data_IF_152048813857
#
_entry.id   IF_152048813857
#
_cell.length_a   1.000
_cell.length_b   1.000
_cell.length_c   1.000
_cell.angle_alpha   90.00
_cell.angle_beta   90.00
_cell.angle_gamma   90.00
#
_symmetry.space_group_name_H-M   'P 1'
#
loop_
_entity.id
_entity.type
_entity.pdbx_description
1 polymer ?
#
# COMPACT_ATOMS: atom_id res chain seq x y z
N UNK A 1 -27.54 33.05 45.99
CA UNK A 1 -26.58 31.85 44.82
C UNK A 1 -26.35 32.13 43.92
N UNK A 2 -25.48 32.72 43.21
CA UNK A 2 -25.21 33.32 42.00
C UNK A 2 -24.28 31.92 41.41
N UNK A 3 -24.93 31.74 40.57
CA UNK A 3 -24.35 30.58 39.15
C UNK A 3 -23.93 31.26 37.86
N UNK A 4 -22.89 32.21 38.32
CA UNK A 4 -22.10 32.98 37.30
C UNK A 4 -21.54 32.25 35.81
N UNK A 5 -22.26 32.57 34.60
CA UNK A 5 -21.77 31.29 33.37
C UNK A 5 -20.70 31.01 33.31
N UNK A 6 -19.80 30.32 33.54
CA UNK A 6 -18.57 30.10 33.87
C UNK A 6 -18.07 30.29 32.18
N UNK A 7 -16.95 31.22 31.54
CA UNK A 7 -16.84 31.38 30.29
C UNK A 7 -16.40 30.35 29.56
N UNK A 8 -17.19 29.27 28.65
CA UNK A 8 -16.35 28.11 27.67
C UNK A 8 -14.79 28.64 27.22
N UNK A 9 -13.98 28.30 27.61
CA UNK A 9 -12.93 28.50 27.32
C UNK A 9 -12.15 27.77 25.94
N UNK A 10 -11.55 29.13 24.98
CA UNK A 10 -11.88 28.91 23.79
C UNK A 10 -11.16 27.48 23.21
N UNK A 11 -11.83 26.80 21.76
CA UNK A 11 -11.73 25.52 21.70
C UNK A 11 -10.17 25.52 20.52
N UNK A 12 -9.21 24.99 20.74
CA UNK A 12 -8.17 24.80 20.40
C UNK A 12 -8.40 24.59 18.94
N UNK A 13 -7.58 25.46 17.76
CA UNK A 13 -7.48 25.98 16.79
C UNK A 13 -5.73 25.00 16.26
N UNK A 14 -6.11 24.81 15.03
CA UNK A 14 -4.72 24.28 14.79
C UNK A 14 -4.55 25.31 13.79
N UNK A 15 -2.78 25.45 14.05
CA UNK A 15 -2.37 26.72 13.36
C UNK A 15 -1.97 26.63 11.93
N UNK A 16 -1.95 27.38 10.83
CA UNK A 16 -1.02 27.02 9.54
C UNK A 16 -0.23 26.29 9.56
N UNK A 17 0.88 26.28 10.20
CA UNK A 17 1.91 25.48 10.02
C UNK A 17 1.55 23.71 10.80
N UNK A 18 0.16 23.76 11.96
CA UNK A 18 0.63 22.30 12.05
C UNK A 18 -0.45 21.49 10.59
N UNK A 19 -1.32 23.04 10.29
CA UNK A 19 -2.28 21.75 9.29
C UNK A 19 -1.09 21.43 8.36
N UNK A 20 -0.07 22.29 8.05
CA UNK A 20 0.64 21.89 6.90
C UNK A 20 1.38 20.55 7.40
N UNK A 21 2.06 20.32 8.40
CA UNK A 21 2.79 19.58 8.99
C UNK A 21 2.31 17.98 8.76
N UNK A 22 0.73 18.07 8.97
CA UNK A 22 -0.14 17.27 8.88
C UNK A 22 -0.11 16.61 7.47
N UNK A 23 -0.94 17.78 6.66
CA UNK A 23 -0.33 16.95 5.03
C UNK A 23 0.49 17.28 4.44
N UNK A 24 1.70 17.08 5.00
CA UNK A 24 2.93 16.79 4.26
C UNK A 24 3.13 15.41 4.90
N UNK A 25 2.87 14.93 5.89
CA UNK A 25 3.16 13.93 6.93
C UNK A 25 2.15 13.33 6.17
N UNK A 26 0.68 13.05 5.62
CA UNK A 26 -0.54 12.63 5.24
C UNK A 26 0.54 12.30 3.78
N UNK A 27 0.82 12.96 3.01
CA UNK A 27 0.99 13.01 1.83
C UNK A 27 2.39 11.87 1.78
N UNK A 28 3.10 12.11 2.43
CA UNK A 28 4.64 11.00 2.83
C UNK A 28 3.88 9.48 2.61
N UNK A 29 2.99 9.30 3.54
CA UNK A 29 2.30 7.91 4.20
C UNK A 29 1.68 7.98 2.47
N UNK A 30 0.45 8.29 1.91
CA UNK A 30 -0.04 8.11 0.87
C UNK A 30 1.08 7.62 -0.46
N UNK A 31 1.99 8.34 -0.68
CA UNK A 31 3.15 7.86 -1.70
C UNK A 31 4.06 6.60 -0.87
N UNK A 32 4.17 6.19 0.02
CA UNK A 32 5.08 5.30 0.92
C UNK A 32 3.89 3.82 0.59
N UNK A 33 2.59 4.00 0.63
CA UNK A 33 1.63 2.78 0.47
C UNK A 33 1.16 2.73 -1.19
N UNK A 34 1.71 3.84 -2.38
CA UNK A 34 1.42 3.63 -3.60
C UNK A 34 2.93 2.98 -3.95
N UNK A 35 3.82 2.95 -3.18
CA UNK A 35 5.34 2.66 -3.38
C UNK A 35 5.47 1.02 -3.52
N UNK A 36 4.54 0.42 -2.66
CA UNK A 36 4.68 -0.62 -1.57
C UNK A 36 3.65 -1.68 -2.19
N UNK A 37 2.93 -0.97 -3.07
CA UNK A 37 1.45 -1.41 -3.97
C UNK A 37 2.26 -1.77 -5.09
N UNK A 38 3.05 -0.90 -5.93
CA UNK A 38 3.22 -1.29 -6.92
C UNK A 38 4.91 -2.21 -6.62
N UNK A 39 5.92 -2.09 -5.66
CA UNK A 39 6.52 -3.52 -5.65
C UNK A 39 5.90 -4.42 -4.96
N UNK A 40 4.81 -4.84 -4.60
CA UNK A 40 4.04 -6.23 -4.17
C UNK A 40 3.27 -6.67 -5.65
N UNK A 41 3.46 -5.63 -6.36
CA UNK A 41 2.68 -6.13 -8.13
C UNK A 41 3.87 -6.75 -8.61
N UNK A 42 5.06 -6.12 -8.98
CA UNK A 42 6.30 -6.51 -9.25
C UNK A 42 6.78 -7.54 -9.14
N UNK A 43 6.71 -8.07 -7.40
CA UNK A 43 6.71 -9.21 -6.64
C UNK A 43 5.89 -10.44 -7.22
N UNK A 44 4.81 -10.20 -7.14
CA UNK A 44 3.67 -10.92 -7.67
C UNK A 44 3.73 -11.20 -9.14
N UNK A 45 4.06 -10.40 -9.58
CA UNK A 45 4.16 -10.27 -11.53
C UNK A 45 5.74 -12.23 -11.64
N UNK A 46 6.54 -12.00 -10.76
CA UNK A 46 8.25 -12.14 -10.65
C UNK A 46 7.81 -13.30 -9.99
N UNK A 47 7.29 -13.55 -9.34
CA UNK A 47 7.06 -15.30 -8.65
C UNK A 47 5.18 -16.23 -9.76
N UNK A 48 5.02 -15.24 -10.44
CA UNK A 48 3.87 -16.06 -11.28
C UNK A 48 4.94 -16.51 -12.51
N UNK A 49 5.86 -15.40 -13.02
CA UNK A 49 7.05 -15.87 -13.98
C UNK A 49 7.67 -17.17 -14.16
N UNK A 50 8.08 -17.47 -12.34
CA UNK A 50 8.99 -18.22 -12.05
C UNK A 50 8.34 -19.26 -12.07
N UNK A 51 7.17 -19.33 -11.18
CA UNK A 51 6.32 -20.78 -11.24
C UNK A 51 6.25 -21.44 -12.53
N UNK A 52 5.51 -20.46 -13.65
CA UNK A 52 5.08 -21.04 -14.70
C UNK A 52 6.49 -21.42 -15.51
N UNK A 53 7.96 -20.82 -15.08
CA UNK A 53 9.09 -21.30 -15.53
C UNK A 53 9.54 -22.94 -14.70
N UNK A 54 9.39 -23.23 -13.64
CA UNK A 54 9.38 -24.34 -13.28
C UNK A 54 8.31 -25.18 -13.49
N UNK A 55 7.17 -24.77 -14.05
CA UNK A 55 6.10 -25.87 -14.42
C UNK A 55 5.43 -26.65 -13.37
N UNK A 56 5.67 -27.75 -13.58
CA UNK A 56 4.32 -28.41 -12.48
C UNK A 56 5.18 -28.63 -10.98
N UNK A 57 4.61 -28.31 -10.28
CA UNK A 57 5.16 -27.90 -8.29
C UNK A 57 5.90 -25.97 -8.34
N UNK A 58 6.17 -25.36 -9.26
CA UNK A 58 6.47 -24.04 -9.38
C UNK A 58 5.60 -23.38 -7.95
N UNK A 59 4.61 -23.40 -8.06
CA UNK A 59 3.90 -22.48 -6.65
C UNK A 59 4.73 -23.54 -5.50
N UNK A 60 4.35 -24.95 -5.20
CA UNK A 60 5.04 -25.26 -4.48
C UNK A 60 5.98 -25.21 -4.11
N UNK A 61 7.12 -25.15 -4.86
CA UNK A 61 8.82 -24.79 -4.60
C UNK A 61 8.75 -23.36 -4.38
N UNK A 62 8.18 -22.37 -4.23
CA UNK A 62 7.84 -20.96 -4.10
C UNK A 62 7.46 -20.82 -2.87
N UNK A 63 6.14 -21.43 -2.61
CA UNK A 63 5.81 -22.21 -0.91
C UNK A 63 6.83 -22.25 0.22
N UNK A 64 7.28 -23.34 -0.44
CA UNK A 64 8.74 -23.95 0.31
C UNK A 64 9.49 -22.64 0.75
N UNK A 65 10.38 -22.04 -0.30
CA UNK A 65 11.42 -20.77 0.05
C UNK A 65 10.67 -19.37 0.55
N UNK A 66 9.24 -19.47 0.85
CA UNK A 66 8.87 -18.00 0.90
C UNK A 66 8.52 -18.40 2.63
N UNK A 67 8.36 -20.01 2.82
CA UNK A 67 7.67 -20.25 4.07
C UNK A 67 6.64 -19.96 4.67
N UNK A 68 5.51 -20.51 3.33
CA UNK A 68 4.17 -20.22 3.42
C UNK A 68 3.07 -21.01 2.34
N UNK A 69 2.04 -20.93 2.46
CA UNK A 69 1.21 -22.13 1.96
C UNK A 69 1.26 -21.65 0.39
N UNK A 70 0.86 -22.56 -0.29
CA UNK A 70 0.71 -22.75 -1.79
C UNK A 70 0.01 -22.00 -2.09
N UNK A 71 -1.55 -22.11 -1.24
CA UNK A 71 -2.94 -21.14 -1.67
C UNK A 71 -2.11 -20.01 -1.34
N UNK A 72 -1.50 -19.47 -0.46
CA UNK A 72 -1.22 -17.80 -0.55
C UNK A 72 -0.21 -17.33 -1.67
N UNK A 73 0.71 -17.91 -2.11
CA UNK A 73 0.99 -17.74 -3.33
C UNK A 73 0.40 -17.98 -4.66
N UNK A 74 -0.47 -18.78 -5.13
CA UNK A 74 -1.45 -18.71 -5.76
C UNK A 74 -2.51 -17.38 -6.02
N UNK A 75 -3.04 -16.95 -4.88
CA UNK A 75 -3.12 -15.91 -4.42
C UNK A 75 -2.60 -14.59 -4.92
N UNK A 76 -1.77 -14.63 -4.32
CA UNK A 76 -0.62 -13.73 -4.62
C UNK A 76 -0.28 -13.52 -5.93
N UNK A 77 0.04 -14.41 -7.02
CA UNK A 77 0.19 -14.77 -8.60
C UNK A 77 -1.19 -14.19 -9.28
N UNK A 78 -2.35 -14.33 -8.62
CA UNK A 78 -3.76 -14.62 -8.81
C UNK A 78 -4.05 -12.88 -8.84
N UNK A 79 -3.44 -12.05 -8.60
CA UNK A 79 -3.64 -10.73 -7.77
C UNK A 79 -2.98 -9.72 -8.86
N UNK A 80 -1.85 -10.23 -9.03
CA UNK A 80 -1.12 -9.79 -10.54
C UNK A 80 -1.61 -9.73 -12.00
N UNK A 81 -2.60 -10.64 -12.04
CA UNK A 81 -3.12 -11.14 -13.54
C UNK A 81 -4.63 -9.71 -13.46
N UNK A 82 -5.63 -9.72 -12.58
CA UNK A 82 -6.32 -8.85 -12.31
C UNK A 82 -5.89 -7.07 -12.11
N UNK A 83 -4.66 -7.15 -12.26
CA UNK A 83 -4.42 -5.52 -11.70
C UNK A 83 -4.24 -5.21 -13.47
N UNK A 84 -4.63 -3.86 -13.87
CA UNK A 84 -4.30 -3.17 -15.29
C UNK A 84 -3.01 -3.50 -15.53
N UNK A 85 -2.16 -3.44 -16.19
CA UNK A 85 -1.06 -2.68 -16.88
C UNK A 85 -0.61 -1.36 -16.36
N UNK A 86 -0.29 -1.04 -15.56
CA UNK A 86 -0.18 0.30 -14.87
C UNK A 86 1.25 0.97 -16.39
N UNK A 87 0.43 0.98 -17.21
CA UNK A 87 0.88 1.89 -18.33
C UNK A 87 1.35 2.80 -17.93
N UNK A 88 3.50 2.55 -17.79
CA UNK A 88 4.05 3.95 -17.77
C UNK A 88 4.05 4.93 -18.94
N UNK A 89 2.67 5.34 -19.51
CA UNK A 89 2.63 6.97 -20.08
C UNK A 89 3.26 7.75 -19.10
N UNK A 90 4.74 7.69 -19.15
CA UNK A 90 5.76 8.71 -18.80
C UNK A 90 4.71 10.32 -19.46
N UNK A 91 4.67 11.40 -18.99
CA UNK A 91 4.25 12.41 -18.66
C UNK A 91 5.47 13.29 -20.34
N UNK A 92 4.67 13.36 -21.44
CA UNK A 92 5.56 13.90 -22.35
C UNK A 92 4.32 15.04 -23.04
N UNK A 93 5.41 15.97 -22.76
CA UNK A 93 5.02 17.56 -23.44
C UNK A 93 4.02 18.28 -22.36
#
# INVERSE_FOLDING_TARGET
MSDTPRPRARQAELTAAHKRELSEGQTAIDNALEEVERRRKAYAKSAGRIADELGRGGTSALARHLDVSAQYVSTLIASAKDAPACNERSAAA
#
